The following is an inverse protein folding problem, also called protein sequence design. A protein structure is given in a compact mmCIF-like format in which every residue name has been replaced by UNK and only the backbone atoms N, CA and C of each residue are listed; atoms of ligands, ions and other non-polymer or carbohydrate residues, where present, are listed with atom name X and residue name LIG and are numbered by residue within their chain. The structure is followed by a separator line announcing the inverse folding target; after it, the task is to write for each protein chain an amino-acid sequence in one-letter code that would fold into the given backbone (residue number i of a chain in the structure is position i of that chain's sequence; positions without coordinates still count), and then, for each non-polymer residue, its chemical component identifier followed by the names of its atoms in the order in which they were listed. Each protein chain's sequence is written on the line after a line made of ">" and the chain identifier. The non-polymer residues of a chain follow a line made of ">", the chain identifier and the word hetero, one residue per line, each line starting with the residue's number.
data_IF_709492482167
#
_entry.id   IF_709492482167
#
_cell.length_a   1.000
_cell.length_b   1.000
_cell.length_c   1.000
_cell.angle_alpha   90.00
_cell.angle_beta   90.00
_cell.angle_gamma   90.00
#
_symmetry.space_group_name_H-M   'P 1'
#
loop_
_entity.id
_entity.type
_entity.pdbx_description
1 polymer ?
#
# COMPACT_ATOMS: atom_id res chain seq x y z
N UNK A 1 -8.36 19.94 -6.98
CA UNK A 1 -8.02 19.68 -5.99
C UNK A 1 -9.06 19.60 -4.80
N UNK A 2 -9.79 18.55 -4.32
CA UNK A 2 -10.85 18.34 -3.45
C UNK A 2 -9.66 18.22 -2.09
N UNK A 3 -10.72 18.79 -1.18
CA UNK A 3 -10.37 18.22 0.78
C UNK A 3 -9.78 16.52 0.67
N UNK A 4 -11.08 15.71 0.14
CA UNK A 4 -10.34 14.35 0.52
C UNK A 4 -9.17 14.10 -0.39
N UNK A 5 -9.09 14.27 -1.66
CA UNK A 5 -7.55 13.71 -2.55
C UNK A 5 -6.20 14.61 -2.13
N UNK A 6 -6.23 15.67 -1.00
CA UNK A 6 -5.45 16.11 -0.05
C UNK A 6 -5.05 15.44 1.06
N UNK A 7 -6.38 15.09 1.79
CA UNK A 7 -5.78 13.91 2.65
C UNK A 7 -5.47 12.60 2.75
N UNK A 8 -5.96 12.07 1.55
CA UNK A 8 -5.89 10.90 1.29
C UNK A 8 -4.10 10.85 0.44
N UNK A 9 -3.87 11.73 0.18
CA UNK A 9 -2.13 12.05 -0.66
C UNK A 9 -1.33 12.20 0.55
N UNK A 10 -1.66 12.84 1.53
CA UNK A 10 -0.74 12.92 3.05
C UNK A 10 -1.37 11.58 3.47
N UNK A 11 -1.96 11.38 3.94
CA UNK A 11 -2.43 9.81 4.59
C UNK A 11 -1.14 8.57 3.88
N UNK A 12 -1.15 8.41 2.75
CA UNK A 12 -0.11 7.63 1.88
C UNK A 12 1.13 7.86 1.82
N UNK A 13 1.73 9.07 1.85
CA UNK A 13 2.45 9.75 1.96
C UNK A 13 3.32 9.52 3.47
N UNK A 14 2.52 9.60 4.42
CA UNK A 14 3.11 9.17 5.91
C UNK A 14 2.72 7.74 6.27
N UNK A 15 2.14 7.12 5.59
CA UNK A 15 1.76 5.60 5.56
C UNK A 15 3.51 4.97 4.71
N UNK A 16 3.78 5.20 3.59
CA UNK A 16 5.30 5.26 3.19
C UNK A 16 6.68 5.63 4.04
N UNK A 17 5.98 6.71 5.04
CA UNK A 17 7.44 6.78 5.57
C UNK A 17 7.26 5.78 7.20
N UNK A 18 6.08 5.63 7.59
CA UNK A 18 5.89 4.64 8.44
C UNK A 18 6.31 3.23 8.36
N UNK A 19 6.33 2.79 6.75
CA UNK A 19 7.45 1.30 6.52
C UNK A 19 8.51 1.54 6.03
N UNK A 20 9.03 2.84 6.28
CA UNK A 20 10.83 2.97 5.45
C UNK A 20 11.08 3.15 7.15
N UNK A 21 10.28 3.59 8.13
CA UNK A 21 11.15 2.96 9.57
C UNK A 21 10.60 2.00 10.18
N UNK A 22 10.10 0.94 9.66
CA UNK A 22 10.48 -0.57 10.27
C UNK A 22 11.06 -1.37 9.81
N UNK A 23 11.01 -2.17 10.71
CA UNK A 23 11.05 -3.64 9.34
C UNK A 23 10.40 -4.66 9.66
N UNK A 24 10.05 -5.99 8.79
CA UNK A 24 9.70 -6.51 8.46
C UNK A 24 9.79 -8.12 8.46
N UNK A 25 8.91 -8.95 9.24
CA UNK A 25 8.71 -10.43 9.06
C UNK A 25 8.19 -10.53 7.53
N UNK A 26 8.27 -11.48 6.91
CA UNK A 26 7.56 -12.20 5.57
C UNK A 26 6.08 -11.78 5.74
N UNK A 27 5.40 -12.21 6.91
CA UNK A 27 4.09 -12.21 7.05
C UNK A 27 3.88 -11.15 7.19
N UNK A 28 4.75 -9.84 7.93
CA UNK A 28 4.38 -8.39 8.16
C UNK A 28 4.42 -7.96 6.33
N UNK A 29 5.25 -8.14 5.39
CA UNK A 29 5.26 -7.82 4.02
C UNK A 29 4.00 -7.94 3.51
N UNK A 30 3.71 -9.07 3.69
CA UNK A 30 2.05 -10.06 2.84
C UNK A 30 1.31 -9.13 3.02
N UNK A 31 1.20 -8.62 4.99
CA UNK A 31 0.39 -7.90 5.61
C UNK A 31 -0.23 -6.60 4.81
N UNK A 32 1.11 -6.00 4.45
CA UNK A 32 1.16 -4.40 3.65
C UNK A 32 0.85 -4.77 2.09
N UNK A 33 1.02 -5.85 1.27
CA UNK A 33 0.41 -6.10 0.12
C UNK A 33 -1.33 -5.93 0.33
N UNK A 34 -1.92 -7.01 1.68
CA UNK A 34 -2.83 -6.45 1.68
C UNK A 34 -3.49 -5.52 1.92
N UNK A 35 -3.10 -4.59 2.91
CA UNK A 35 -3.46 -3.30 2.74
C UNK A 35 -3.01 -2.57 2.42
N UNK A 36 -2.43 -2.29 1.08
CA UNK A 36 -1.89 -1.83 0.01
C UNK A 36 -3.77 -2.15 -0.71
N UNK A 37 -3.76 -3.24 -1.39
CA UNK A 37 -4.66 -3.82 -1.96
C UNK A 37 -6.05 -3.17 -1.52
N UNK A 38 -6.59 -3.02 -0.21
CA UNK A 38 -7.64 -2.47 0.39
C UNK A 38 -7.78 -1.34 0.19
N UNK A 39 -6.58 -0.29 0.26
CA UNK A 39 -7.05 1.01 0.17
C UNK A 39 -6.85 1.28 -1.16
N UNK A 40 -6.19 0.73 -2.39
CA UNK A 40 -6.42 0.95 -3.81
C UNK A 40 -7.72 0.68 -4.02
N UNK A 41 -8.67 -0.10 -3.45
CA UNK A 41 -9.76 -0.57 -4.06
C UNK A 41 -10.97 0.22 -3.11
N UNK A 42 -10.52 1.03 -1.88
CA UNK A 42 -11.28 1.75 -0.94
C UNK A 42 -10.41 3.47 -1.24
N UNK A 43 -9.62 3.92 -1.88
CA UNK A 43 -9.20 4.91 -1.80
C UNK A 43 -9.65 5.80 -3.08
N UNK A 44 -10.05 4.73 -4.43
CA UNK A 44 -10.08 5.05 -5.91
C UNK A 44 -10.47 6.10 -6.21
N UNK A 45 -11.62 6.46 -5.31
CA UNK A 45 -12.63 6.78 -5.90
C UNK A 45 -12.46 8.89 -5.38
N UNK A 46 -11.86 8.90 -4.21
CA UNK A 46 -11.03 9.56 -3.86
C UNK A 46 -10.07 11.12 -4.14
N UNK A 47 -9.19 10.11 -4.82
CA UNK A 47 -8.20 10.37 -5.66
C UNK A 47 -8.51 11.15 -7.00
N UNK A 48 -8.25 12.46 -7.59
CA UNK A 48 -8.34 13.03 -8.80
C UNK A 48 -7.32 12.38 -9.69
N UNK A 49 -6.16 11.76 -9.17
CA UNK A 49 -4.96 11.46 -10.18
C UNK A 49 -4.85 10.10 -9.23
N UNK A 50 -5.73 8.86 -10.32
CA UNK A 50 -5.26 7.63 -9.91
C UNK A 50 -3.46 6.93 -9.85
N UNK A 51 -3.05 7.84 -10.93
CA UNK A 51 -1.73 6.76 -11.02
C UNK A 51 -0.44 7.42 -9.79
N UNK A 52 -0.72 8.63 -9.07
CA UNK A 52 -0.17 8.97 -8.43
C UNK A 52 -0.30 8.48 -6.92
N UNK A 53 -1.61 8.01 -6.75
CA UNK A 53 -2.21 7.31 -5.57
C UNK A 53 -1.47 5.35 -5.75
N UNK A 54 -2.13 4.88 -7.37
CA UNK A 54 -0.87 3.54 -7.96
C UNK A 54 0.38 3.67 -7.41
N UNK A 55 1.66 4.72 -7.81
CA UNK A 55 2.67 5.08 -7.60
C UNK A 55 3.47 5.08 -6.30
N UNK A 56 2.18 5.59 -5.39
CA UNK A 56 2.48 5.79 -4.17
C UNK A 56 2.45 4.66 -3.29
N UNK A 57 1.23 3.46 -3.76
CA UNK A 57 1.15 2.30 -3.35
C UNK A 57 2.14 1.26 -3.48
N UNK A 58 2.72 1.13 -5.01
CA UNK A 58 3.49 0.32 -5.69
C UNK A 58 5.13 0.29 -4.79
N UNK A 59 5.35 2.36 -4.64
CA UNK A 59 6.17 2.46 -3.71
C UNK A 59 6.42 1.92 -2.24
N UNK A 60 5.15 1.89 -1.54
CA UNK A 60 5.19 1.77 -0.37
C UNK A 60 5.12 0.07 0.13
N UNK A 61 4.57 -0.86 -1.32
CA UNK A 61 4.71 -2.32 -1.24
C UNK A 61 6.73 -2.43 -1.42
N UNK A 62 6.83 -1.74 -2.51
CA UNK A 62 8.72 -1.65 -2.19
C UNK A 62 9.42 -1.43 -1.75
N UNK A 63 9.01 -0.11 -0.33
CA UNK A 63 10.05 -0.12 0.42
C UNK A 63 9.31 -1.32 1.53
N UNK A 64 8.38 -2.01 1.61
CA UNK A 64 8.20 -2.66 2.79
C UNK A 64 9.55 -4.28 2.24
N UNK A 65 9.44 -4.52 0.62
CA UNK A 65 10.21 -5.63 0.24
C UNK A 65 12.14 -5.36 0.65
N UNK A 66 11.84 -3.88 0.53
CA UNK A 66 13.69 -3.63 1.13
C UNK A 66 13.10 -3.53 2.23
N UNK A 67 12.82 -3.67 3.24
CA UNK A 67 12.57 -3.55 4.87
C UNK A 67 12.42 -4.69 5.49
N UNK A 68 12.04 -5.98 4.36
CA UNK A 68 11.65 -7.21 5.25
C UNK A 68 13.22 -7.99 5.15
N UNK A 69 13.22 -8.89 6.26
CA UNK A 69 14.24 -9.58 6.45
C UNK A 69 14.43 -11.00 5.68
N UNK A 70 13.17 -11.13 5.45
CA UNK A 70 13.12 -12.72 4.41
C UNK A 70 11.87 -12.55 3.72
N UNK A 71 11.77 -11.81 2.09
CA UNK A 71 11.25 -11.01 1.62
C UNK A 71 10.34 -12.11 0.83
N UNK A 72 9.21 -12.75 0.97
CA UNK A 72 8.27 -13.46 -0.08
C UNK A 72 7.27 -12.71 0.04
N UNK A 73 6.76 -12.57 -1.32
CA UNK A 73 5.36 -11.94 -1.77
C UNK A 73 4.52 -12.81 -2.36
N UNK A 74 3.52 -12.70 -1.62
CA UNK A 74 1.91 -13.07 -1.43
C UNK A 74 2.06 -13.36 -3.56
N UNK A 75 0.80 -14.32 -3.41
CA UNK A 75 0.13 -14.21 -4.57
C UNK A 75 -0.85 -13.42 -5.50
N UNK A 76 -0.44 -12.64 -6.25
CA UNK A 76 -1.66 -11.63 -6.84
C UNK A 76 -2.90 -11.82 -6.64
N UNK A 77 -3.38 -13.06 -6.51
CA UNK A 77 -4.81 -13.74 -6.36
C UNK A 77 -5.20 -13.94 -4.88
N UNK A 78 -4.18 -14.59 -4.88
CA UNK A 78 -4.35 -14.93 -2.93
C UNK A 78 -4.57 -13.46 -1.66
N UNK A 79 -4.17 -12.33 -2.39
CA UNK A 79 -4.30 -11.21 -1.89
C UNK A 79 -5.42 -10.35 -2.56
N UNK A 80 -5.52 -10.82 -3.97
CA UNK A 80 -7.47 -10.70 -4.26
C UNK A 80 -8.40 -11.03 -3.55
N UNK A 81 -8.25 -12.16 -3.47
CA UNK A 81 -9.26 -13.54 -2.35
C UNK A 81 -9.74 -12.73 -1.23
N UNK A 82 -8.34 -12.35 -0.45
CA UNK A 82 -8.20 -11.77 0.76
C UNK A 82 -9.48 -10.12 0.45
N UNK A 83 -8.83 -9.56 -0.31
CA UNK A 83 -9.77 -8.41 -0.59
C UNK A 83 -10.74 -8.62 -0.80
N UNK A 84 -11.53 -9.75 -0.72
CA UNK A 84 -13.27 -9.57 -1.18
C UNK A 84 -13.66 -9.54 -2.67
N UNK A 85 -12.50 -9.99 -3.73
CA UNK A 85 -12.62 -9.75 -4.52
C UNK A 85 -11.84 -11.21 -5.65
#
# INVERSE_FOLDING_TARGET
>A
MSLLTAVVNIALKSFLESVRLQTFSTFGLQQIQVDCCFLQQNLWRYTSDEQVALSLIDEIVSSAVRRCVDPKLMEPTTVKTICGR
#
